data_IF_024215803832
#
_entry.id   IF_024215803832
#
_cell.length_a   1.000
_cell.length_b   1.000
_cell.length_c   1.000
_cell.angle_alpha   90.00
_cell.angle_beta   90.00
_cell.angle_gamma   90.00
#
_symmetry.space_group_name_H-M   'P 1'
#
loop_
_entity.id
_entity.type
_entity.pdbx_description
1 polymer ?
#
# COMPACT_ATOMS: atom_id res chain seq x y z
N UNK A 1 -13.90 -18.50 -14.19
CA UNK A 1 -14.03 -19.80 -13.40
C UNK A 1 -13.34 -20.24 -12.53
N UNK A 2 -11.74 -20.01 -12.79
CA UNK A 2 -10.48 -19.83 -11.50
C UNK A 2 -11.02 -19.72 -10.13
N UNK A 3 -11.25 -18.64 -9.94
CA UNK A 3 -11.44 -18.74 -8.13
C UNK A 3 -12.80 -19.33 -7.48
N UNK A 4 -14.25 -19.40 -8.47
CA UNK A 4 -14.48 -20.89 -7.62
C UNK A 4 -14.37 -22.22 -7.58
N UNK A 5 -13.59 -22.51 -8.91
CA UNK A 5 -13.12 -24.28 -8.43
C UNK A 5 -12.16 -23.85 -7.57
N UNK A 6 -10.90 -23.01 -7.24
CA UNK A 6 -10.30 -22.86 -5.94
C UNK A 6 -11.09 -22.93 -4.66
N UNK A 7 -12.15 -22.43 -4.76
CA UNK A 7 -13.27 -22.59 -3.19
C UNK A 7 -13.61 -23.53 -3.51
N UNK A 8 -13.76 -24.64 -4.34
CA UNK A 8 -14.33 -25.77 -3.79
C UNK A 8 -13.26 -26.96 -3.75
N UNK A 9 -12.38 -26.72 -3.98
CA UNK A 9 -11.15 -27.25 -3.57
C UNK A 9 -10.65 -26.96 -2.32
N UNK A 10 -10.44 -26.03 -1.72
CA UNK A 10 -10.14 -25.38 -0.27
C UNK A 10 -11.10 -26.00 0.09
N UNK A 11 -12.60 -26.12 0.34
CA UNK A 11 -13.90 -26.75 0.57
C UNK A 11 -13.32 -28.22 1.17
N UNK A 12 -13.31 -29.27 -0.05
CA UNK A 12 -12.58 -30.50 0.02
C UNK A 12 -11.25 -30.49 1.08
N UNK A 13 -10.79 -30.22 0.72
CA UNK A 13 -9.07 -30.08 1.32
C UNK A 13 -9.28 -30.18 3.17
N UNK A 14 -10.44 -28.75 3.65
CA UNK A 14 -10.81 -28.51 4.96
C UNK A 14 -12.04 -29.23 5.46
N UNK A 15 -12.10 -30.24 4.70
CA UNK A 15 -13.44 -31.28 5.16
C UNK A 15 -14.72 -30.19 5.28
N UNK A 16 -15.23 -28.87 4.82
CA UNK A 16 -16.01 -28.45 5.32
C UNK A 16 -17.19 -28.70 3.89
N UNK A 17 -18.64 -28.07 4.36
CA UNK A 17 -19.80 -28.22 3.41
C UNK A 17 -19.98 -26.33 3.32
N UNK A 18 -19.71 -25.51 2.73
CA UNK A 18 -20.54 -24.42 2.64
C UNK A 18 -22.16 -23.87 3.03
N UNK A 19 -22.36 -25.23 2.60
CA UNK A 19 -23.87 -25.27 2.63
C UNK A 19 -24.57 -24.97 4.02
N UNK A 20 -24.02 -25.60 5.22
CA UNK A 20 -24.40 -25.85 6.50
C UNK A 20 -23.15 -25.54 7.53
N UNK A 21 -21.68 -25.85 7.34
CA UNK A 21 -20.84 -24.71 7.87
C UNK A 21 -20.72 -23.41 8.08
N UNK A 22 -20.86 -22.82 6.66
CA UNK A 22 -20.29 -21.08 6.68
C UNK A 22 -21.74 -20.38 7.13
N UNK A 23 -21.27 -19.52 7.94
CA UNK A 23 -21.99 -18.31 8.29
C UNK A 23 -21.93 -17.19 8.19
N UNK A 24 -20.94 -16.46 7.48
CA UNK A 24 -20.91 -15.57 6.60
C UNK A 24 -19.14 -15.39 6.18
N UNK A 25 -19.25 -14.64 4.99
CA UNK A 25 -18.20 -14.48 4.14
C UNK A 25 -17.77 -13.00 4.25
N UNK A 26 -16.33 -12.73 3.80
CA UNK A 26 -15.49 -11.66 4.14
C UNK A 26 -14.27 -11.38 3.02
N UNK A 27 -15.16 -11.27 2.24
CA UNK A 27 -14.16 -10.80 0.35
C UNK A 27 -14.11 -9.04 0.25
N UNK A 28 -12.96 -9.26 -0.39
CA UNK A 28 -13.14 -7.53 -1.03
C UNK A 28 -13.74 -7.52 -2.13
N UNK A 29 -13.98 -6.17 -2.35
CA UNK A 29 -15.13 -5.86 -3.95
C UNK A 29 -14.92 -6.60 -5.00
N UNK A 30 -13.82 -7.23 -5.09
CA UNK A 30 -13.27 -7.64 -6.82
C UNK A 30 -14.92 -8.93 -7.09
N UNK A 31 -14.94 -8.54 -8.64
CA UNK A 31 -16.36 -8.75 -9.27
C UNK A 31 -15.82 -10.78 -8.85
N UNK A 32 -14.78 -11.39 -9.28
CA UNK A 32 -15.24 -12.67 -9.11
C UNK A 32 -15.60 -13.05 -7.46
N UNK A 33 -15.39 -12.49 -6.75
CA UNK A 33 -15.56 -12.79 -5.56
C UNK A 33 -16.95 -12.25 -5.07
N UNK A 34 -17.40 -10.82 -5.16
CA UNK A 34 -18.12 -10.34 -5.10
C UNK A 34 -19.36 -9.49 -6.01
N UNK A 35 -19.30 -10.28 -7.23
CA UNK A 35 -19.61 -9.73 -7.89
C UNK A 35 -21.54 -10.23 -8.22
N UNK A 36 -22.24 -9.41 -8.11
CA UNK A 36 -23.80 -9.73 -7.59
C UNK A 36 -24.26 -10.64 -8.77
N UNK A 37 -23.99 -10.91 -9.86
CA UNK A 37 -23.91 -12.24 -10.71
C UNK A 37 -23.92 -13.64 -10.68
N UNK A 38 -22.19 -13.56 -10.83
CA UNK A 38 -21.49 -14.63 -10.95
C UNK A 38 -20.32 -14.66 -9.88
N UNK A 39 -20.58 -13.91 -8.57
CA UNK A 39 -19.39 -13.80 -7.67
C UNK A 39 -19.05 -15.15 -6.80
N UNK A 40 -18.47 -15.54 -6.33
CA UNK A 40 -18.21 -16.47 -5.39
C UNK A 40 -19.47 -16.51 -3.79
N UNK A 41 -19.73 -15.33 -3.79
CA UNK A 41 -20.19 -15.17 -2.84
C UNK A 41 -21.81 -15.38 -2.98
N UNK A 42 -22.30 -14.49 -4.46
CA UNK A 42 -23.26 -14.42 -4.84
C UNK A 42 -23.61 -16.27 -5.17
N UNK A 43 -22.94 -17.23 -5.83
CA UNK A 43 -23.36 -18.28 -6.10
C UNK A 43 -23.31 -19.61 -4.32
N UNK A 44 -22.55 -18.64 -3.74
CA UNK A 44 -22.64 -19.63 -2.00
C UNK A 44 -23.87 -19.22 -1.16
N UNK A 45 -24.29 -17.74 -1.77
CA UNK A 45 -25.90 -17.88 -0.76
C UNK A 45 -26.80 -17.81 -2.07
N UNK A 46 -27.03 -18.46 -3.30
CA UNK A 46 -28.08 -18.78 -3.80
C UNK A 46 -28.11 -20.04 -3.63
N UNK A 47 -27.18 -21.24 -3.02
CA UNK A 47 -27.76 -22.37 -2.26
C UNK A 47 -27.79 -22.53 -0.96
N UNK A 48 -26.90 -21.38 -0.03
CA UNK A 48 -27.48 -21.46 1.31
C UNK A 48 -27.66 -19.37 2.16
N UNK A 49 -28.99 -19.42 1.73
CA UNK A 49 -29.27 -18.32 2.19
C UNK A 49 -29.66 -17.63 3.46
N UNK A 50 -28.93 -18.49 4.31
CA UNK A 50 -28.39 -17.83 5.81
C UNK A 50 -27.04 -17.18 5.80
N UNK A 51 -26.38 -17.47 4.82
CA UNK A 51 -24.76 -16.93 4.92
C UNK A 51 -24.66 -15.32 4.28
N UNK A 52 -24.09 -14.82 5.10
CA UNK A 52 -24.22 -13.39 4.87
C UNK A 52 -22.73 -13.10 4.64
N UNK A 53 -22.77 -12.43 2.85
CA UNK A 53 -21.61 -11.79 2.86
C UNK A 53 -21.79 -10.48 3.55
N UNK A 54 -20.11 -9.84 3.70
CA UNK A 54 -20.03 -8.50 4.35
C UNK A 54 -18.37 -8.07 3.15
N UNK A 55 -18.53 -6.48 2.92
CA UNK A 55 -17.94 -6.30 1.80
C UNK A 55 -16.40 -6.28 3.09
N UNK A 56 -15.55 -6.50 3.10
CA UNK A 56 -14.28 -6.10 3.70
C UNK A 56 -14.16 -4.77 4.19
N UNK A 57 -14.07 -4.06 4.85
CA UNK A 57 -13.91 -2.87 5.96
C UNK A 57 -12.36 -1.57 5.30
N UNK A 58 -11.86 -3.38 5.96
CA UNK A 58 -10.43 -2.49 5.61
C UNK A 58 -9.95 -2.22 4.43
N UNK A 59 -10.43 -2.99 2.50
CA UNK A 59 -10.60 -2.68 1.96
C UNK A 59 -11.83 -1.38 1.27
N UNK A 60 -12.79 -1.39 1.78
CA UNK A 60 -13.61 -0.16 1.62
C UNK A 60 -12.83 1.21 2.32
N UNK A 61 -12.44 1.28 3.04
CA UNK A 61 -11.37 2.40 3.73
C UNK A 61 -10.32 2.24 3.06
N UNK A 62 -9.61 1.41 2.58
CA UNK A 62 -8.50 1.95 1.28
C UNK A 62 -8.99 2.36 0.41
N UNK A 63 -10.05 2.16 -0.60
CA UNK A 63 -10.62 2.73 -1.46
C UNK A 63 -10.63 4.22 -1.14
N UNK A 64 -11.79 4.61 -0.09
CA UNK A 64 -12.07 6.27 0.24
C UNK A 64 -10.62 6.80 0.57
N UNK A 65 -9.74 6.73 1.12
CA UNK A 65 -8.20 7.13 1.61
C UNK A 65 -7.79 7.47 -0.11
N UNK A 66 -7.53 6.11 -0.65
CA UNK A 66 -6.59 6.47 -2.37
C UNK A 66 -7.72 7.53 -2.84
N UNK A 67 -8.83 7.60 -3.05
CA UNK A 67 -9.78 8.13 -4.02
C UNK A 67 -9.52 9.77 -3.54
N UNK A 68 -9.48 10.25 -2.01
CA UNK A 68 -9.58 11.12 -1.75
C UNK A 68 -8.06 12.03 -1.51
N UNK A 69 -7.20 11.04 -1.80
CA UNK A 69 -5.34 11.27 -1.64
C UNK A 69 -5.31 11.96 -3.26
N UNK A 70 -6.18 10.88 -4.40
CA UNK A 70 -6.10 11.74 -5.61
C UNK A 70 -7.04 13.05 -6.12
N UNK A 71 -7.91 13.11 -5.06
CA UNK A 71 -8.20 14.80 -5.29
C UNK A 71 -7.91 15.54 -5.16
N UNK A 72 -6.71 15.70 -3.59
CA UNK A 72 -6.16 16.20 -3.42
C UNK A 72 -4.71 16.49 -3.86
N UNK A 73 -4.54 17.79 -4.92
CA UNK A 73 -3.63 17.98 -5.91
C UNK A 73 -2.33 17.74 -5.13
N UNK A 74 -1.96 18.54 -3.70
CA UNK A 74 -0.39 18.14 -3.27
C UNK A 74 -0.23 16.62 -2.67
N UNK A 75 -1.73 15.91 -2.41
CA UNK A 75 -1.37 14.47 -1.81
C UNK A 75 -0.87 13.93 -2.88
N UNK A 76 -1.90 13.50 -4.47
CA UNK A 76 -1.46 13.00 -5.49
C UNK A 76 -0.37 13.36 -5.84
N UNK A 77 0.29 14.47 -6.01
CA UNK A 77 2.09 14.98 -6.08
C UNK A 77 2.63 14.25 -5.38
N UNK A 78 2.92 14.19 -3.90
CA UNK A 78 3.55 13.91 -3.30
C UNK A 78 3.78 12.46 -3.13
N UNK A 79 2.34 11.57 -3.49
CA UNK A 79 1.83 10.22 -3.50
C UNK A 79 3.37 9.15 -5.43
N UNK A 80 3.18 10.43 -5.89
CA UNK A 80 3.81 9.82 -7.09
C UNK A 80 5.03 10.25 -7.17
N UNK A 81 5.79 11.47 -6.21
CA UNK A 81 7.02 11.99 -6.07
C UNK A 81 7.96 10.21 -5.49
N UNK A 82 6.74 9.82 -4.40
CA UNK A 82 7.64 8.86 -3.28
C UNK A 82 7.29 7.45 -4.63
N UNK A 83 6.16 7.27 -5.66
CA UNK A 83 6.70 6.48 -6.62
C UNK A 83 7.65 6.09 -7.15
N UNK A 84 7.90 7.65 -7.89
CA UNK A 84 9.41 7.92 -9.08
C UNK A 84 10.60 7.72 -7.88
N UNK A 85 10.62 7.97 -6.67
CA UNK A 85 11.59 7.88 -5.64
C UNK A 85 11.67 5.87 -5.55
N UNK A 86 10.82 5.30 -5.41
CA UNK A 86 10.78 3.97 -5.21
C UNK A 86 11.44 3.42 -6.58
N UNK A 87 10.98 3.77 -8.25
CA UNK A 87 11.05 3.15 -9.26
C UNK A 87 13.03 3.61 -9.09
N UNK A 88 13.49 4.92 -8.43
CA UNK A 88 14.62 5.26 -8.50
C UNK A 88 15.54 4.18 -7.66
N UNK A 89 15.30 3.96 -6.68
CA UNK A 89 16.04 3.35 -5.31
C UNK A 89 16.04 1.87 -5.38
N UNK A 90 14.88 1.86 -6.16
CA UNK A 90 14.74 -0.21 -6.48
C UNK A 90 15.71 -0.29 -7.77
N UNK A 91 15.91 0.39 -8.46
CA UNK A 91 17.51 -0.13 -9.53
C UNK A 91 18.74 -0.87 -8.94
N UNK A 92 19.10 -1.57 -9.27
CA UNK A 92 20.01 -2.74 -9.08
C UNK A 92 21.81 -1.64 -8.34
N UNK A 93 21.72 -1.20 -9.04
CA UNK A 93 23.16 0.14 -8.92
C UNK A 93 23.05 1.49 -7.98
N UNK A 94 21.69 1.57 -7.66
CA UNK A 94 21.04 2.52 -6.80
C UNK A 94 20.80 2.15 -5.11
N UNK A 95 20.29 0.49 -5.49
CA UNK A 95 19.44 0.35 -4.19
C UNK A 95 20.97 -0.06 -3.56
N UNK A 96 22.12 -0.63 -4.14
CA UNK A 96 23.15 -1.17 -3.49
C UNK A 96 23.84 0.50 -2.72
N UNK A 97 23.65 1.43 -3.51
CA UNK A 97 24.12 2.68 -2.84
C UNK A 97 23.29 3.45 -1.81
N UNK A 98 21.83 3.18 -2.21
CA UNK A 98 20.76 3.42 -0.90
C UNK A 98 21.20 2.43 0.46
N UNK A 99 21.11 1.40 0.23
CA UNK A 99 21.82 0.60 1.46
C UNK A 99 22.95 0.83 1.83
N UNK A 100 24.17 1.37 1.30
CA UNK A 100 25.20 1.85 2.21
C UNK A 100 25.08 2.88 2.52
N UNK A 101 24.19 4.00 1.75
CA UNK A 101 24.10 5.19 2.50
C UNK A 101 23.48 5.54 4.30
N UNK A 102 22.87 4.24 3.45
CA UNK A 102 21.66 3.74 5.30
C UNK A 102 22.93 3.76 6.04
N UNK A 103 23.62 2.46 6.24
CA UNK A 103 24.80 1.93 7.26
C UNK A 103 25.66 3.05 7.20
N UNK A 104 26.44 3.91 6.64
CA UNK A 104 26.92 5.13 6.53
C UNK A 104 26.70 5.74 7.74
N UNK A 105 25.26 6.57 7.38
CA UNK A 105 24.34 7.60 8.38
C UNK A 105 23.66 6.96 9.35
N UNK A 106 23.39 5.64 9.88
CA UNK A 106 22.68 5.10 10.93
C UNK A 106 23.07 3.61 11.08
N UNK A 107 24.79 4.09 11.53
CA UNK A 107 25.20 2.63 11.78
C UNK A 107 24.92 1.51 12.83
N UNK A 108 23.75 1.90 13.53
CA UNK A 108 23.19 1.05 14.32
C UNK A 108 22.03 0.83 14.43
N UNK A 109 21.38 1.51 13.07
CA UNK A 109 19.63 0.76 12.57
C UNK A 109 20.21 0.04 11.66
N UNK A 110 18.98 -0.88 11.57
CA UNK A 110 18.71 -1.61 9.92
C UNK A 110 18.24 -0.66 9.47
N UNK A 111 19.06 -0.89 7.63
CA UNK A 111 18.65 -0.07 6.62
C UNK A 111 17.02 -0.43 6.33
N UNK A 112 16.65 0.60 5.70
CA UNK A 112 14.70 0.76 5.44
C UNK A 112 14.97 0.06 3.89
N UNK A 113 13.79 -0.48 3.69
CA UNK A 113 13.19 -0.50 2.14
C UNK A 113 11.83 0.09 1.73
N UNK A 114 12.34 1.32 0.86
CA UNK A 114 10.94 1.63 0.57
C UNK A 114 10.17 1.18 -0.36
N UNK A 115 8.59 0.69 0.12
CA UNK A 115 8.11 -0.23 -0.58
C UNK A 115 7.51 0.34 -1.65
N UNK A 116 7.18 -0.57 -3.06
CA UNK A 116 6.48 -0.28 -3.96
C UNK A 116 4.94 0.24 -3.51
N UNK A 117 4.68 1.84 -3.96
CA UNK A 117 3.28 1.39 -3.84
C UNK A 117 2.23 0.97 -4.59
N UNK A 118 0.66 0.43 -3.84
CA UNK A 118 0.14 -0.18 -4.75
C UNK A 118 -1.31 1.26 -4.04
N UNK A 119 -2.42 0.96 -5.42
CA UNK A 119 -3.74 1.10 -4.80
C UNK A 119 -4.83 0.33 -4.24
N UNK A 120 -4.64 -1.24 -4.24
CA UNK A 120 -5.31 -2.16 -3.29
C UNK A 120 -4.78 -2.28 -1.89
N UNK A 121 -3.35 -1.47 -1.48
CA UNK A 121 -2.80 -1.76 -0.29
C UNK A 121 -2.36 -1.18 -0.13
N UNK A 122 -3.27 0.39 1.02
CA UNK A 122 -2.69 1.51 1.62
C UNK A 122 -1.56 1.45 2.31
N UNK A 123 -1.52 0.29 3.42
CA UNK A 123 -0.56 0.21 4.65
C UNK A 123 0.77 0.40 3.71
N UNK A 124 1.12 0.04 2.46
CA UNK A 124 2.36 0.30 1.91
C UNK A 124 2.68 1.68 1.42
N UNK A 125 1.50 2.58 1.11
CA UNK A 125 1.53 3.70 0.93
C UNK A 125 2.24 4.25 2.85
N UNK A 126 1.06 4.22 4.02
CA UNK A 126 1.65 4.18 5.37
C UNK A 126 3.61 4.00 5.41
N UNK A 127 3.58 2.69 4.79
CA UNK A 127 4.85 2.24 5.52
C UNK A 127 6.33 2.79 4.25
N UNK A 128 5.93 3.34 3.17
CA UNK A 128 7.02 4.55 2.32
C UNK A 128 6.48 5.39 3.20
N UNK A 129 5.78 6.26 3.87
CA UNK A 129 5.55 7.26 3.96
C UNK A 129 6.70 7.69 5.38
N UNK A 130 6.50 6.49 6.36
CA UNK A 130 7.58 6.34 7.28
C UNK A 130 8.77 6.28 6.76
N UNK A 131 9.23 5.16 5.72
CA UNK A 131 10.72 5.40 5.60
C UNK A 131 11.11 6.81 5.03
N UNK A 132 10.16 6.86 3.92
CA UNK A 132 11.05 8.53 3.65
C UNK A 132 10.73 9.34 4.88
N UNK A 133 10.07 9.83 5.77
CA UNK A 133 10.04 10.24 6.88
C UNK A 133 11.64 10.03 7.93
N UNK A 134 11.92 9.03 8.73
CA UNK A 134 13.09 8.26 9.02
C UNK A 134 14.35 8.16 8.37
N UNK A 135 14.09 8.30 7.08
CA UNK A 135 15.11 8.13 6.47
C UNK A 135 15.20 9.46 5.22
N UNK A 136 14.97 10.55 5.61
CA UNK A 136 15.00 11.88 4.72
C UNK A 136 16.61 11.94 4.28
N UNK A 137 17.55 11.85 5.21
CA UNK A 137 18.92 12.23 4.99
C UNK A 137 19.33 11.45 4.22
N UNK A 138 19.05 10.22 4.10
CA UNK A 138 20.06 9.55 3.48
C UNK A 138 19.14 9.40 2.30
N UNK A 139 18.26 10.02 1.84
CA UNK A 139 17.85 10.38 0.72
C UNK A 139 18.52 11.65 0.01
N UNK A 140 18.30 12.44 1.31
CA UNK A 140 19.23 13.63 0.70
C UNK A 140 20.56 13.59 0.13
N UNK A 141 21.15 12.97 0.69
CA UNK A 141 22.72 12.37 0.76
C UNK A 141 22.74 11.86 -0.68
N UNK A 142 21.88 10.64 -1.10
CA UNK A 142 21.97 9.77 -2.01
C UNK A 142 21.48 10.59 -3.18
N UNK A 143 20.74 11.07 -3.17
CA UNK A 143 20.25 12.26 -4.44
C UNK A 143 21.23 13.40 -4.79
N UNK A 144 22.06 14.05 -4.00
CA UNK A 144 23.11 15.00 -4.18
C UNK A 144 23.84 15.21 -5.39
N UNK A 145 23.43 16.86 -5.70
CA UNK A 145 24.08 16.67 -7.09
C UNK A 145 25.29 16.54 -7.69
N UNK A 146 25.62 15.30 -8.13
CA UNK A 146 26.95 15.57 -8.25
C UNK A 146 27.37 13.53 -8.19
N UNK A 147 26.51 12.88 -7.45
CA UNK A 147 26.30 11.29 -7.85
C UNK A 147 26.14 11.32 -9.04
N UNK A 148 26.82 9.72 -9.79
CA UNK A 148 26.64 9.44 -11.25
C UNK A 148 25.36 9.54 -12.14
N UNK A 149 24.23 9.61 -11.44
CA UNK A 149 23.42 10.29 -11.96
C UNK A 149 22.92 11.15 -12.62
N UNK A 150 22.39 11.67 -13.58
CA UNK A 150 21.87 12.75 -14.74
C UNK A 150 20.59 12.71 -14.72
N UNK A 151 19.59 12.90 -13.28
CA UNK A 151 18.37 13.77 -13.52
C UNK A 151 18.24 14.97 -12.99
N UNK A 152 18.77 16.03 -13.01
CA UNK A 152 18.76 17.21 -12.46
C UNK A 152 16.65 17.50 -11.58
N UNK A 153 15.95 17.04 -12.84
CA UNK A 153 14.67 17.54 -12.47
C UNK A 153 14.04 16.71 -11.05
N UNK A 154 14.12 15.65 -10.59
CA UNK A 154 13.81 14.57 -9.83
C UNK A 154 14.19 15.54 -8.06
N UNK A 155 15.69 15.74 -7.91
CA UNK A 155 16.21 15.82 -6.56
C UNK A 155 15.69 17.16 -6.19
N UNK A 156 15.50 18.31 -6.71
CA UNK A 156 14.95 19.52 -6.18
C UNK A 156 13.84 19.52 -6.17
N UNK A 157 13.00 19.11 -7.10
CA UNK A 157 11.40 18.48 -6.76
C UNK A 157 11.40 17.84 -5.53
N UNK A 158 11.91 16.93 -4.88
CA UNK A 158 11.97 16.13 -3.84
C UNK A 158 12.54 17.13 -2.80
N UNK A 159 13.55 17.65 -2.42
CA UNK A 159 13.41 18.42 -1.36
C UNK A 159 12.67 19.70 -1.13
N UNK A 160 12.44 19.81 -2.06
CA UNK A 160 11.00 20.81 -1.86
C UNK A 160 9.74 20.77 -1.59
N UNK A 161 9.05 19.76 -2.43
CA UNK A 161 7.93 18.75 -2.16
C UNK A 161 8.29 18.36 -0.56
N UNK A 162 8.91 17.58 -0.43
CA UNK A 162 9.45 16.83 1.03
C UNK A 162 9.71 17.54 1.63
N UNK A 163 9.70 18.83 1.91
CA UNK A 163 9.75 20.06 2.78
C UNK A 163 8.66 20.84 3.12
N UNK A 164 7.97 21.27 1.57
CA UNK A 164 6.29 21.64 1.51
C UNK A 164 5.78 21.26 2.29
N UNK A 165 5.46 19.22 1.76
CA UNK A 165 4.46 18.19 2.70
C UNK A 165 4.88 17.82 4.13
N UNK A 166 5.96 17.49 4.62
CA UNK A 166 6.36 16.64 5.67
C UNK A 166 6.47 17.92 6.83
N UNK A 167 5.94 19.05 6.13
CA UNK A 167 6.30 20.10 7.49
C UNK A 167 4.96 20.76 7.84
N UNK A 168 4.23 20.15 6.52
CA UNK A 168 2.24 20.77 6.52
C UNK A 168 1.11 20.16 7.25
N UNK A 169 0.73 20.77 8.19
CA UNK A 169 -0.33 20.01 8.88
C UNK A 169 -0.75 18.92 8.11
N UNK A 170 -0.93 18.42 7.09
CA UNK A 170 -1.77 17.83 6.52
C UNK A 170 -0.65 15.98 6.40
N UNK A 171 0.07 16.05 7.00
CA UNK A 171 0.95 14.83 7.45
C UNK A 171 0.06 14.43 8.94
N UNK A 172 -0.71 15.00 10.33
CA UNK A 172 -0.90 14.97 10.59
C UNK A 172 -2.80 13.86 10.04
N UNK A 173 -2.89 14.71 8.77
CA UNK A 173 -4.15 13.41 8.39
C UNK A 173 -3.36 11.89 8.50
N UNK A 174 -2.14 11.64 7.86
CA UNK A 174 -1.85 10.49 7.70
C UNK A 174 -1.19 9.69 8.77
N UNK A 175 -1.04 10.37 9.86
CA UNK A 175 -0.49 10.25 11.36
C UNK A 175 -2.34 9.77 11.72
N UNK A 176 -3.11 10.53 11.06
CA UNK A 176 -4.60 10.11 11.95
C UNK A 176 -4.96 8.95 11.14
N UNK A 177 -4.77 8.70 9.87
CA UNK A 177 -5.00 7.38 8.80
C UNK A 177 -4.07 6.38 8.99
N UNK A 178 -3.00 6.66 9.83
CA UNK A 178 -2.25 5.57 10.25
C UNK A 178 -2.45 5.05 11.73
N UNK A 179 -3.29 5.69 12.61
CA UNK A 179 -3.23 5.51 13.61
C UNK A 179 -4.47 4.53 13.68
N UNK A 180 -5.57 5.30 13.07
CA UNK A 180 -7.18 5.08 12.78
C UNK A 180 -6.78 2.93 11.95
N UNK A 181 -5.93 2.87 11.17
CA UNK A 181 -5.34 1.77 10.54
C UNK A 181 -4.76 0.79 11.54
N UNK A 182 -3.88 1.70 12.40
CA UNK A 182 -3.27 0.56 13.90
C UNK A 182 -4.44 -0.45 14.71
N UNK A 183 -5.30 0.58 14.96
CA UNK A 183 -6.86 -0.06 15.34
C UNK A 183 -7.73 -1.47 14.71
N UNK A 184 -7.19 -1.58 13.86
CA UNK A 184 -7.69 -2.68 12.19
C UNK A 184 -6.54 -3.88 12.63
N UNK A 185 -5.93 -3.65 12.68
CA UNK A 185 -4.63 -4.99 12.60
C UNK A 185 -3.87 -5.47 14.31
#
# INVERSE_FOLDING_TARGET
MVAWATFKESEKCYGLDYRVNFVGLGYDGAAVMSGALSGVARRIQEVAPSVVYMHCYAHRLNLVIVDACKTVKEAANFFELLHQLYVCVSGSNFHQRWLQTQIDMFPEEQPRELKRLSDTRWACRAAACVVVKTRLQAFLRLLRPGSCITTPCSVTSLKMTMQSVLLKPHVSLLKWISSLLHDFY
#
